data_IF_235679457415
#
_entry.id   IF_235679457415
#
_cell.length_a   1.000
_cell.length_b   1.000
_cell.length_c   1.000
_cell.angle_alpha   90.00
_cell.angle_beta   90.00
_cell.angle_gamma   90.00
#
_symmetry.space_group_name_H-M   'P 1'
#
loop_
_entity.id
_entity.type
_entity.pdbx_description
1 polymer ?
#
# COMPACT_ATOMS: atom_id res chain seq x y z
N UNK A 1 -2.62 -5.85 -21.68
CA UNK A 1 -2.58 -6.75 -20.11
C UNK A 1 -2.40 -8.60 -20.59
N UNK A 2 -1.53 -8.70 -20.25
CA UNK A 2 -1.90 -10.43 -19.77
C UNK A 2 -2.95 -11.09 -18.97
N UNK A 3 -3.84 -11.46 -19.15
CA UNK A 3 -5.06 -11.59 -18.49
C UNK A 3 -4.32 -12.85 -17.05
N UNK A 4 -3.23 -13.51 -17.61
CA UNK A 4 -2.74 -14.23 -16.64
C UNK A 4 -1.81 -13.61 -15.43
N UNK A 5 -1.17 -12.49 -15.68
CA UNK A 5 -0.59 -11.92 -14.86
C UNK A 5 -1.37 -11.19 -13.78
N UNK A 6 -2.58 -11.03 -14.31
CA UNK A 6 -3.32 -10.06 -13.28
C UNK A 6 -4.01 -11.02 -12.20
N UNK A 7 -4.21 -12.35 -12.87
CA UNK A 7 -4.78 -13.16 -11.97
C UNK A 7 -3.91 -13.93 -10.93
N UNK A 8 -2.62 -14.28 -11.04
CA UNK A 8 -1.49 -14.13 -10.33
C UNK A 8 -0.96 -13.02 -9.73
N UNK A 9 -1.13 -12.08 -9.83
CA UNK A 9 -1.10 -10.50 -8.77
C UNK A 9 -1.97 -10.77 -8.04
N UNK A 10 -3.54 -11.33 -8.21
CA UNK A 10 -4.75 -11.36 -7.03
C UNK A 10 -4.23 -12.12 -6.12
N UNK A 11 -4.42 -13.63 -6.70
CA UNK A 11 -3.64 -14.62 -5.99
C UNK A 11 -2.86 -14.97 -5.18
N UNK A 12 -1.66 -14.47 -5.77
CA UNK A 12 -0.36 -14.40 -4.54
C UNK A 12 -0.75 -13.11 -3.61
N UNK A 13 -1.32 -12.17 -4.24
CA UNK A 13 -1.54 -11.14 -3.03
C UNK A 13 -2.22 -11.46 -1.66
N UNK A 14 -3.37 -12.52 -2.08
CA UNK A 14 -4.78 -13.03 -1.30
C UNK A 14 -3.76 -13.78 -0.47
N UNK A 15 -3.13 -14.98 -1.28
CA UNK A 15 -2.28 -16.34 -0.50
C UNK A 15 -1.37 -15.21 0.44
N UNK A 16 -0.66 -14.21 0.24
CA UNK A 16 0.67 -14.16 0.47
C UNK A 16 0.06 -13.38 2.41
N UNK A 17 -1.21 -12.51 1.96
CA UNK A 17 -1.97 -12.22 3.62
C UNK A 17 -2.72 -12.88 3.98
N UNK A 18 -2.88 -14.51 4.06
CA UNK A 18 -3.18 -15.42 4.51
C UNK A 18 -1.94 -16.34 4.93
N UNK A 19 -1.25 -15.96 4.23
CA UNK A 19 0.29 -16.79 4.49
C UNK A 19 0.96 -15.84 6.11
N UNK A 20 0.64 -14.55 6.19
CA UNK A 20 1.05 -13.63 6.95
C UNK A 20 0.83 -13.64 8.28
N UNK A 21 -0.36 -14.46 8.20
CA UNK A 21 -0.86 -14.79 9.90
C UNK A 21 -1.57 -13.17 10.07
N UNK A 22 -1.84 -11.99 9.12
CA UNK A 22 -1.88 -10.85 9.79
C UNK A 22 -3.44 -10.81 10.24
N UNK A 23 -4.01 -9.98 11.24
CA UNK A 23 -4.87 -10.09 11.77
C UNK A 23 -6.08 -8.53 11.29
N UNK A 24 -5.41 -7.94 10.81
CA UNK A 24 -5.75 -6.68 9.86
C UNK A 24 -4.72 -6.17 8.77
N UNK A 25 -4.86 -5.64 7.78
CA UNK A 25 -4.75 -4.69 6.52
C UNK A 25 -4.74 -3.46 7.03
N UNK A 26 -3.48 -1.99 7.20
CA UNK A 26 -3.73 -1.04 6.42
C UNK A 26 -2.99 -0.41 5.80
N UNK A 27 -3.21 0.69 5.02
CA UNK A 27 -2.42 1.12 3.94
C UNK A 27 -2.26 2.76 4.27
N UNK A 28 -0.90 3.12 3.69
CA UNK A 28 -1.01 4.43 3.81
C UNK A 28 -1.26 5.20 2.45
N UNK A 29 -1.70 6.56 2.44
CA UNK A 29 -2.32 7.13 1.12
C UNK A 29 -1.83 6.88 0.05
N UNK A 30 -2.65 6.68 -1.03
CA UNK A 30 -1.98 5.92 -2.24
C UNK A 30 -1.81 7.42 -3.35
N UNK A 31 -0.25 7.27 -3.56
CA UNK A 31 0.12 8.05 -4.89
C UNK A 31 -0.55 7.58 -5.99
N UNK A 32 -1.27 8.24 -6.98
CA UNK A 32 -1.81 8.10 -8.31
C UNK A 32 -0.61 8.60 -9.35
N UNK A 33 -0.14 9.57 -8.75
CA UNK A 33 1.15 10.29 -9.78
C UNK A 33 0.51 11.46 -10.64
N UNK A 34 1.20 12.41 -10.86
CA UNK A 34 0.40 13.53 -12.29
C UNK A 34 0.59 13.08 -13.91
N UNK A 35 0.30 14.05 -14.59
CA UNK A 35 0.68 13.78 -16.21
C UNK A 35 -0.41 13.09 -17.02
N UNK A 36 0.08 12.81 -17.98
CA UNK A 36 -1.04 12.09 -19.04
C UNK A 36 -0.14 10.66 -19.27
N UNK A 37 -0.90 9.70 -19.70
CA UNK A 37 -0.73 8.57 -19.96
C UNK A 37 -1.42 8.15 -21.35
N UNK A 38 -0.59 7.48 -22.12
CA UNK A 38 -1.17 7.21 -23.87
C UNK A 38 -1.92 5.65 -23.80
N UNK A 39 -3.12 5.73 -24.50
CA UNK A 39 -4.31 4.56 -24.49
C UNK A 39 -4.31 4.60 -26.37
N UNK A 40 -4.97 3.06 -26.63
CA UNK A 40 -5.34 3.12 -27.79
C UNK A 40 -6.81 3.92 -28.15
N UNK A 41 -7.25 5.10 -27.61
CA UNK A 41 -8.40 5.94 -27.89
C UNK A 41 -7.75 6.99 -27.15
N UNK A 42 -6.54 7.64 -27.51
CA UNK A 42 -5.73 9.35 -26.93
C UNK A 42 -5.35 9.25 -26.07
N UNK A 43 -5.41 10.46 -25.60
CA UNK A 43 -4.39 10.59 -24.09
C UNK A 43 -5.16 11.61 -23.24
N UNK A 44 -4.72 10.49 -21.83
CA UNK A 44 -5.49 11.00 -21.23
C UNK A 44 -4.91 11.92 -19.69
N UNK A 45 -5.41 12.53 -18.82
CA UNK A 45 -4.83 12.57 -17.72
C UNK A 45 -4.38 11.73 -16.72
N UNK A 46 -3.55 11.86 -15.93
CA UNK A 46 -3.58 10.88 -14.74
C UNK A 46 -4.40 11.28 -13.96
N UNK A 47 -5.29 10.13 -13.20
CA UNK A 47 -5.23 8.74 -13.24
C UNK A 47 -6.18 8.70 -14.67
N UNK A 48 -5.50 7.55 -14.63
CA UNK A 48 -6.40 7.01 -15.77
C UNK A 48 -7.63 6.66 -15.73
N UNK A 49 -8.59 6.43 -16.82
CA UNK A 49 -10.10 6.19 -16.75
C UNK A 49 -10.65 5.16 -15.41
N UNK A 50 -9.49 3.74 -15.59
CA UNK A 50 -9.82 2.45 -14.60
C UNK A 50 -9.48 3.04 -13.22
N UNK A 51 -8.26 3.96 -12.99
CA UNK A 51 -7.45 4.22 -11.76
C UNK A 51 -8.38 5.14 -11.10
N UNK A 52 -9.01 6.16 -12.26
CA UNK A 52 -9.94 7.24 -11.81
C UNK A 52 -11.05 6.94 -10.54
N UNK A 53 -11.55 5.39 -11.41
CA UNK A 53 -13.11 4.88 -10.88
C UNK A 53 -12.87 4.12 -9.70
N UNK A 54 -11.54 3.32 -9.63
CA UNK A 54 -10.98 2.38 -8.40
C UNK A 54 -11.24 4.00 -7.43
N UNK A 55 -10.27 4.49 -7.45
CA UNK A 55 -9.68 5.78 -6.65
C UNK A 55 -10.70 5.99 -5.97
N UNK A 56 -12.04 6.29 -6.29
CA UNK A 56 -13.36 7.00 -5.44
C UNK A 56 -13.02 6.46 -3.65
N UNK A 57 -13.27 7.09 -3.02
CA UNK A 57 -13.40 6.83 -1.33
C UNK A 57 -11.97 6.02 -1.21
N UNK A 58 -10.89 6.03 -1.22
CA UNK A 58 -9.62 5.75 -1.27
C UNK A 58 -9.32 6.90 -0.55
N UNK A 59 -8.26 6.50 0.34
CA UNK A 59 -7.25 7.79 0.94
C UNK A 59 -6.51 7.64 -0.35
N UNK A 60 -5.99 8.82 -1.26
CA UNK A 60 -5.17 9.27 -2.58
C UNK A 60 -4.53 10.32 -2.38
N UNK A 61 -3.37 10.38 -2.85
CA UNK A 61 -2.19 12.07 -3.36
C UNK A 61 -2.05 11.84 -4.65
N UNK A 62 -1.43 13.16 -5.42
CA UNK A 62 -1.02 13.60 -6.37
C UNK A 62 0.31 14.02 -6.11
N UNK A 63 1.81 12.94 -6.79
CA UNK A 63 3.10 14.12 -6.55
C UNK A 63 2.73 14.37 -8.12
N UNK A 64 3.95 15.44 -8.67
CA UNK A 64 4.50 15.56 -9.56
C UNK A 64 5.63 14.44 -10.40
N UNK A 65 4.25 13.73 -10.11
CA UNK A 65 6.02 12.19 -11.24
C UNK A 65 5.71 12.41 -12.75
N UNK A 66 4.91 12.84 -13.22
CA UNK A 66 4.97 12.76 -14.68
C UNK A 66 4.38 11.70 -15.70
N UNK A 67 4.21 11.03 -14.49
CA UNK A 67 3.39 9.22 -15.16
C UNK A 67 3.11 9.17 -13.96
N UNK A 68 1.48 7.86 -14.57
CA UNK A 68 0.77 7.50 -13.70
C UNK A 68 1.56 6.36 -12.99
N UNK A 69 1.62 6.42 -11.37
CA UNK A 69 1.85 5.56 -10.22
C UNK A 69 1.26 4.39 -9.24
N UNK A 70 0.15 4.69 -9.81
CA UNK A 70 -0.90 3.60 -9.20
C UNK A 70 -1.52 2.56 -10.21
N UNK A 71 -1.58 1.35 -10.17
CA UNK A 71 -2.10 0.60 -11.46
C UNK A 71 -3.36 0.12 -10.97
N UNK A 72 -4.42 -0.21 -11.84
CA UNK A 72 -6.16 -0.62 -11.45
C UNK A 72 -6.06 -2.10 -10.63
N UNK A 73 -5.45 -3.15 -11.07
CA UNK A 73 -4.63 -4.15 -10.13
C UNK A 73 -4.47 -3.59 -8.44
N UNK A 74 -2.92 -2.85 -8.26
CA UNK A 74 -2.57 -2.45 -7.04
C UNK A 74 -3.73 -1.69 -6.74
N UNK A 75 -4.73 -0.83 -7.07
CA UNK A 75 -5.68 0.27 -6.14
C UNK A 75 -6.40 -0.84 -6.36
N UNK A 76 -6.98 -1.89 -6.67
CA UNK A 76 -8.07 -2.63 -6.39
C UNK A 76 -7.74 -3.88 -5.22
N UNK A 77 -6.55 -4.14 -5.18
CA UNK A 77 -5.98 -5.13 -4.10
C UNK A 77 -6.13 -3.98 -2.75
N UNK A 78 -5.77 -2.92 -2.87
CA UNK A 78 -5.55 -2.32 -1.80
C UNK A 78 -7.06 -1.48 -0.99
N UNK A 79 -7.74 -1.31 -1.87
CA UNK A 79 -9.06 -1.03 -1.81
C UNK A 79 -10.19 -2.46 -1.19
N UNK A 80 -9.70 -3.46 -1.76
CA UNK A 80 -10.50 -4.78 -0.99
C UNK A 80 -9.62 -5.11 0.16
N UNK A 81 -8.25 -4.80 0.61
CA UNK A 81 -7.91 -5.27 1.43
C UNK A 81 -7.42 -4.57 2.93
N UNK A 82 -7.28 -3.51 2.45
CA UNK A 82 -7.28 -2.17 3.64
C UNK A 82 -7.99 -1.54 3.99
N UNK A 83 -8.04 -2.16 5.46
CA UNK A 83 -8.98 -1.76 6.72
C UNK A 83 -9.66 -0.24 6.69
N UNK A 84 -8.07 0.55 7.08
CA UNK A 84 -8.11 1.42 7.58
C UNK A 84 -6.76 2.34 6.58
N UNK A 85 -6.70 3.21 6.60
CA UNK A 85 -5.57 4.56 5.94
C UNK A 85 -5.00 5.21 6.90
N UNK A 86 -3.46 5.31 6.91
CA UNK A 86 -2.63 5.98 7.97
C UNK A 86 -1.23 6.06 7.75
N UNK A 87 -0.04 6.52 8.93
CA UNK A 87 1.16 6.32 8.63
C UNK A 87 1.29 4.81 9.41
N UNK A 88 2.37 4.67 8.94
CA UNK A 88 3.02 2.78 9.21
C UNK A 88 3.04 2.79 10.87
N UNK A 89 1.91 1.89 11.31
CA UNK A 89 1.44 1.59 12.44
C UNK A 89 2.92 1.63 13.81
N UNK A 90 2.53 1.95 15.06
CA UNK A 90 3.30 1.53 15.97
C UNK A 90 3.84 0.01 16.42
N UNK A 91 4.67 -0.58 16.18
CA UNK A 91 4.88 -2.40 16.64
C UNK A 91 6.40 -2.50 16.44
N UNK A 92 6.78 -3.74 16.58
CA UNK A 92 7.79 -4.82 16.01
C UNK A 92 7.96 -4.73 14.68
N UNK A 93 8.31 -4.77 13.80
CA UNK A 93 8.61 -5.06 12.17
C UNK A 93 9.50 -6.55 12.34
N UNK A 94 8.72 -7.54 11.94
CA UNK A 94 8.68 -8.60 12.32
C UNK A 94 9.21 -8.97 10.82
N UNK A 95 9.20 -8.26 9.69
CA UNK A 95 9.18 -8.89 8.26
C UNK A 95 9.40 -7.56 7.16
N UNK A 96 9.27 -7.58 5.99
CA UNK A 96 9.76 -6.47 5.28
C UNK A 96 9.28 -6.84 3.52
N UNK A 97 8.43 -7.03 3.04
CA UNK A 97 8.51 -7.38 1.53
C UNK A 97 8.68 -6.06 0.50
N UNK A 98 9.04 -6.27 -0.73
CA UNK A 98 9.00 -5.22 -1.83
C UNK A 98 8.89 -5.95 -3.32
N UNK A 99 8.14 -5.06 -3.87
CA UNK A 99 7.35 -5.33 -5.38
C UNK A 99 7.35 -4.05 -5.70
N UNK A 100 7.56 -4.59 -7.12
CA UNK A 100 8.32 -3.30 -8.02
C UNK A 100 7.61 -3.54 -9.51
N UNK A 101 6.96 -2.89 -10.09
CA UNK A 101 6.54 -2.58 -11.34
C UNK A 101 7.78 -3.19 -12.33
N UNK A 102 7.54 -2.73 -13.71
CA UNK A 102 9.03 -3.06 -14.93
C UNK A 102 8.58 -1.62 -15.01
N UNK A 103 8.09 -0.50 -14.93
CA UNK A 103 8.41 0.73 -14.96
C UNK A 103 9.14 1.47 -13.83
N UNK A 104 9.98 2.70 -14.69
CA UNK A 104 10.97 3.42 -13.58
C UNK A 104 11.63 4.88 -14.35
N UNK A 105 11.26 5.36 -13.67
CA UNK A 105 12.24 6.82 -14.51
C UNK A 105 13.19 7.26 -13.21
N UNK A 106 13.54 6.42 -12.81
CA UNK A 106 14.59 6.72 -11.18
C UNK A 106 14.56 8.19 -10.57
N UNK A 107 13.80 9.01 -11.29
CA UNK A 107 13.25 10.08 -10.31
C UNK A 107 11.96 9.80 -8.79
N UNK A 108 11.27 8.75 -9.44
CA UNK A 108 10.50 8.46 -8.50
C UNK A 108 10.40 6.56 -8.36
N UNK A 109 10.21 6.02 -6.96
CA UNK A 109 10.50 4.92 -6.79
C UNK A 109 8.76 3.89 -7.09
N UNK A 110 8.96 3.58 -7.88
CA UNK A 110 7.67 2.31 -8.04
C UNK A 110 7.55 1.17 -7.95
N UNK A 111 8.13 1.15 -6.47
CA UNK A 111 8.03 -0.03 -5.59
C UNK A 111 7.14 0.33 -4.52
N UNK A 112 6.30 -0.85 -4.20
CA UNK A 112 5.48 -1.49 -3.20
C UNK A 112 6.26 -1.53 -2.05
N UNK A 113 5.95 -1.29 -1.07
CA UNK A 113 6.73 -1.80 0.88
C UNK A 113 5.39 -2.29 1.35
N UNK A 114 5.58 -3.28 1.73
CA UNK A 114 4.89 -4.31 2.98
C UNK A 114 5.77 -4.20 4.19
N UNK A 115 5.17 -4.42 5.36
CA UNK A 115 5.71 -4.63 6.37
C UNK A 115 5.08 -5.66 7.46
N UNK A 116 5.29 -6.68 8.00
CA UNK A 116 4.83 -7.13 9.07
C UNK A 116 5.09 -7.03 10.38
N UNK A 117 4.02 -6.40 11.01
CA UNK A 117 4.76 -5.42 12.65
C UNK A 117 3.57 -6.56 13.14
N UNK A 118 4.35 -6.37 14.63
CA UNK A 118 3.57 -6.92 15.37
C UNK A 118 3.13 -5.80 16.78
N UNK A 119 2.58 -5.73 17.00
CA UNK A 119 1.72 -4.66 17.56
C UNK A 119 1.95 -4.86 19.16
N UNK A 120 2.73 -3.80 20.00
CA UNK A 120 3.10 -3.88 20.91
C UNK A 120 2.10 -3.50 21.72
N UNK A 121 1.23 -4.16 22.17
CA UNK A 121 0.12 -3.92 23.17
C UNK A 121 0.40 -4.21 24.61
N UNK A 122 1.26 -3.88 25.09
CA UNK A 122 1.51 -3.92 26.31
C UNK A 122 2.97 -3.20 26.98
N UNK A 123 3.00 -2.20 27.02
CA UNK A 123 3.44 -1.31 28.57
C UNK A 123 3.12 -1.64 29.43
N UNK A 124 3.69 -2.63 30.02
CA UNK A 124 3.46 -3.38 31.38
C UNK A 124 3.60 -2.06 32.37
N UNK A 125 2.51 -1.45 32.98
CA UNK A 125 2.94 -0.57 34.20
C UNK A 125 4.05 -1.12 34.76
N UNK A 126 4.95 -0.18 34.79
CA UNK A 126 6.25 -0.99 35.83
C UNK A 126 6.01 -0.66 37.19
N UNK A 127 4.55 -1.65 37.81
CA UNK A 127 4.64 -1.17 39.27
C UNK A 127 5.96 -1.86 40.17
N UNK A 128 6.99 -0.96 40.54
CA UNK A 128 7.96 -1.25 40.83
C UNK A 128 8.91 -0.02 41.01
N UNK A 129 8.38 1.03 41.74
CA UNK A 129 8.86 1.93 42.63
C UNK A 129 8.04 1.96 44.23
N UNK A 130 7.70 1.01 44.98
CA UNK A 130 7.90 1.39 46.31
C UNK A 130 8.92 1.46 46.72
N UNK A 131 9.10 2.40 47.77
CA UNK A 131 9.94 2.40 48.97
C UNK A 131 10.95 3.34 48.87
N UNK A 132 10.70 4.55 49.26
CA UNK A 132 11.55 5.16 50.45
C UNK A 132 10.87 6.02 51.24
N UNK A 133 11.29 5.13 52.69
CA UNK A 133 10.48 5.90 54.07
C UNK A 133 10.88 7.08 54.45
N UNK A 134 10.46 8.18 55.15
CA UNK A 134 10.41 8.95 55.62
C UNK A 134 10.38 8.31 56.98
#
# INVERSE_FOLDING_TARGET
MGAVDTVVDVLGAMLLAEASGADRVVASPVNLGSGFVEFSHGRFPVPAPACAELAKGMRTFATDSGFELATPTGLCLVKTMAESYGPLPLGSVLAVGYGSGTYSNGAYPTFLRTYLIEDGNELEECEACHGHDD
#
